data_IF_616754514619
#
_entry.id   IF_616754514619
#
_cell.length_a   1.000
_cell.length_b   1.000
_cell.length_c   1.000
_cell.angle_alpha   90.00
_cell.angle_beta   90.00
_cell.angle_gamma   90.00
#
_symmetry.space_group_name_H-M   'P 1'
#
loop_
_entity.id
_entity.type
_entity.pdbx_description
1 polymer ?
#
# COMPACT_ATOMS: atom_id res chain seq x y z
N UNK A 1 -9.97 23.54 30.51
CA UNK A 1 -10.17 22.46 31.32
C UNK A 1 -9.17 21.59 30.47
N UNK A 2 -8.45 20.79 31.33
CA UNK A 2 -7.26 19.87 31.50
C UNK A 2 -7.76 18.30 30.60
N UNK A 3 -7.52 18.29 29.35
CA UNK A 3 -8.67 17.43 28.44
C UNK A 3 -8.12 15.68 29.64
N UNK A 4 -8.57 15.02 29.86
CA UNK A 4 -8.48 13.59 30.70
C UNK A 4 -7.38 12.85 29.26
N UNK A 5 -6.61 12.96 29.84
CA UNK A 5 -5.01 12.22 29.00
C UNK A 5 -6.04 10.81 28.81
N UNK A 6 -5.80 10.03 27.70
CA UNK A 6 -6.18 8.57 27.47
C UNK A 6 -4.67 7.88 27.44
N UNK A 7 -4.82 6.94 28.14
CA UNK A 7 -3.61 5.75 28.43
C UNK A 7 -3.55 4.90 26.99
N UNK A 8 -2.58 5.49 26.81
CA UNK A 8 -2.02 5.00 24.96
C UNK A 8 -1.35 3.79 24.98
N UNK A 9 -1.07 2.76 24.99
CA UNK A 9 -0.58 1.49 24.84
C UNK A 9 0.50 1.62 23.11
N UNK A 10 1.34 2.49 23.86
CA UNK A 10 2.54 2.85 22.50
C UNK A 10 3.20 1.74 21.88
N UNK A 11 3.22 0.45 23.17
CA UNK A 11 3.53 -0.52 22.06
C UNK A 11 2.76 -1.47 21.40
N UNK A 12 1.62 -1.51 21.27
CA UNK A 12 0.45 -1.55 20.25
C UNK A 12 0.76 -0.40 19.36
N UNK A 13 0.68 0.76 19.31
CA UNK A 13 1.15 1.61 18.36
C UNK A 13 2.00 0.95 17.53
N UNK A 14 3.59 0.81 18.33
CA UNK A 14 4.39 0.69 17.58
C UNK A 14 4.46 -0.37 15.96
N UNK A 15 3.77 -1.78 16.86
CA UNK A 15 3.79 -3.15 16.27
C UNK A 15 2.82 -2.72 15.24
N UNK A 16 1.70 -2.07 15.11
CA UNK A 16 0.74 -1.57 14.21
C UNK A 16 1.16 -0.89 12.70
N UNK A 17 2.24 0.36 13.43
CA UNK A 17 2.84 1.12 12.41
C UNK A 17 4.26 0.47 12.03
N UNK A 18 4.77 -0.26 12.73
CA UNK A 18 6.01 -1.06 12.32
C UNK A 18 5.40 -2.42 11.00
N UNK A 19 4.35 -2.90 11.43
CA UNK A 19 3.14 -3.64 10.26
C UNK A 19 2.62 -2.82 9.00
N UNK A 20 2.53 -1.24 9.11
CA UNK A 20 2.76 -0.65 7.67
C UNK A 20 0.85 0.02 8.01
N UNK A 21 0.08 -0.15 8.92
CA UNK A 21 -0.87 0.66 8.93
C UNK A 21 -1.03 2.19 9.10
N UNK A 22 -1.89 2.63 8.83
CA UNK A 22 -1.99 4.15 9.03
C UNK A 22 -2.64 4.49 10.49
N UNK A 23 -2.11 5.76 10.74
CA UNK A 23 -2.97 6.56 12.00
C UNK A 23 -4.44 6.55 12.15
N UNK A 24 -5.03 6.26 10.80
CA UNK A 24 -6.53 6.01 11.56
C UNK A 24 -6.98 4.72 11.46
N UNK A 25 -6.17 3.58 11.16
CA UNK A 25 -6.27 2.63 11.43
C UNK A 25 -6.18 2.03 12.78
N UNK A 26 -4.75 2.56 12.96
CA UNK A 26 -4.09 2.62 14.54
C UNK A 26 -5.19 3.25 15.68
N UNK A 27 -5.82 4.44 15.08
CA UNK A 27 -7.04 5.08 16.09
C UNK A 27 -8.05 4.82 16.36
N UNK A 28 -8.61 3.89 14.98
CA UNK A 28 -9.59 2.74 14.85
C UNK A 28 -9.68 1.97 16.01
N UNK A 29 -8.62 1.32 15.83
CA UNK A 29 -8.50 0.51 16.61
C UNK A 29 -8.20 0.33 18.51
N UNK A 30 -8.11 1.58 18.44
CA UNK A 30 -7.65 2.37 19.82
C UNK A 30 -8.82 2.43 20.26
N UNK A 31 -9.89 3.27 19.65
CA UNK A 31 -11.39 3.27 19.60
C UNK A 31 -11.48 4.91 19.87
N UNK A 32 -10.09 6.03 19.63
CA UNK A 32 -9.67 6.89 19.84
C UNK A 32 -9.94 7.97 18.05
N UNK A 33 -10.29 9.12 18.50
CA UNK A 33 -9.77 9.61 17.07
C UNK A 33 -8.36 10.20 16.77
N UNK A 34 -8.25 10.03 15.59
CA UNK A 34 -6.66 10.29 15.12
C UNK A 34 -5.67 11.47 15.74
N UNK A 35 -6.77 12.99 15.58
CA UNK A 35 -6.36 13.66 16.20
C UNK A 35 -5.67 13.41 18.02
N UNK A 36 -6.17 12.81 18.43
CA UNK A 36 -6.11 12.47 19.93
C UNK A 36 -4.76 11.58 20.07
N UNK A 37 -4.45 10.44 19.18
CA UNK A 37 -3.64 10.14 18.80
C UNK A 37 -2.15 10.91 18.40
N UNK A 38 -2.17 11.90 17.76
CA UNK A 38 -1.34 12.73 16.84
C UNK A 38 -0.80 13.72 18.20
N UNK A 39 -1.76 14.36 18.96
CA UNK A 39 -1.63 15.03 19.88
C UNK A 39 -0.63 14.53 21.15
N UNK A 40 -1.36 13.08 21.33
CA UNK A 40 -0.76 11.97 22.25
C UNK A 40 1.07 12.27 21.99
N UNK A 41 1.38 11.64 20.15
CA UNK A 41 2.51 11.42 20.18
C UNK A 41 3.11 12.77 20.54
N UNK A 42 2.54 13.84 20.61
CA UNK A 42 3.54 15.38 20.54
C UNK A 42 4.18 15.29 21.70
N UNK A 43 3.06 14.95 23.03
CA UNK A 43 3.32 15.41 24.31
C UNK A 43 3.84 14.07 24.67
N UNK A 44 4.34 12.79 24.60
CA UNK A 44 4.67 11.93 24.61
C UNK A 44 5.99 11.13 24.48
N UNK A 45 6.26 11.02 22.76
CA UNK A 45 6.78 11.09 22.11
C UNK A 45 8.12 12.15 21.58
N UNK A 46 7.39 13.43 22.02
CA UNK A 46 7.89 14.49 21.53
C UNK A 46 7.86 14.92 20.18
N UNK A 47 7.80 14.70 19.13
CA UNK A 47 7.52 14.28 17.92
C UNK A 47 6.62 14.39 16.99
N UNK A 48 5.85 15.16 16.27
CA UNK A 48 4.61 14.74 15.26
C UNK A 48 4.43 13.12 14.87
N UNK A 49 3.79 13.12 14.31
CA UNK A 49 3.32 11.30 14.22
C UNK A 49 3.79 11.17 12.86
N UNK A 50 3.45 12.17 11.78
CA UNK A 50 4.13 11.55 10.99
C UNK A 50 5.32 11.18 11.01
N UNK A 51 6.66 12.12 11.55
CA UNK A 51 7.91 11.83 12.04
C UNK A 51 7.99 10.46 12.47
N UNK A 52 7.06 10.57 13.41
CA UNK A 52 6.92 8.86 14.25
C UNK A 52 6.51 7.70 13.70
N UNK A 53 5.45 7.94 12.65
CA UNK A 53 5.62 6.88 11.39
C UNK A 53 6.60 6.94 10.61
N UNK A 54 7.00 7.39 9.77
CA UNK A 54 8.18 7.51 9.20
C UNK A 54 9.12 6.58 9.97
N UNK A 55 9.73 6.90 11.37
CA UNK A 55 10.70 5.89 11.76
C UNK A 55 10.15 4.61 12.02
N UNK A 56 8.49 4.43 12.41
CA UNK A 56 8.30 3.03 12.97
C UNK A 56 8.13 2.40 11.93
N UNK A 57 7.63 2.95 10.45
CA UNK A 57 7.77 2.20 9.36
C UNK A 57 8.77 1.74 8.71
N UNK A 58 9.77 2.35 8.97
CA UNK A 58 11.51 2.29 7.93
C UNK A 58 11.60 1.12 9.02
N UNK A 59 11.34 0.77 10.33
CA UNK A 59 11.60 -0.37 11.08
C UNK A 59 11.23 -1.73 10.73
N UNK A 60 9.81 -1.44 10.78
CA UNK A 60 8.84 -2.30 10.14
C UNK A 60 9.67 -3.21 8.87
N UNK A 61 9.82 -2.29 7.72
CA UNK A 61 10.04 -2.67 6.66
C UNK A 61 11.60 -3.26 6.20
N UNK A 62 12.57 -2.62 7.55
CA UNK A 62 13.66 -3.49 7.83
C UNK A 62 13.61 -4.80 8.34
N UNK A 63 12.70 -4.97 9.22
CA UNK A 63 12.23 -6.37 9.50
C UNK A 63 11.79 -7.25 8.52
N UNK A 64 10.60 -6.72 7.50
CA UNK A 64 10.27 -7.49 6.77
C UNK A 64 11.27 -8.01 5.72
N UNK A 65 12.03 -7.02 4.91
CA UNK A 65 13.24 -7.25 4.49
C UNK A 65 14.06 -8.41 5.21
N UNK A 66 14.52 -8.65 6.39
CA UNK A 66 15.64 -9.22 6.81
C UNK A 66 14.59 -10.96 6.95
N UNK A 67 13.36 -10.78 6.89
CA UNK A 67 12.52 -12.28 6.85
C UNK A 67 12.09 -12.06 5.62
N UNK A 68 12.32 -11.68 4.57
CA UNK A 68 12.50 -12.32 3.43
C UNK A 68 13.74 -12.75 2.78
N UNK A 69 14.60 -11.79 3.19
CA UNK A 69 16.09 -12.59 3.43
C UNK A 69 16.26 -13.88 3.53
N UNK A 70 16.23 -13.76 4.65
CA UNK A 70 16.13 -15.51 5.16
C UNK A 70 14.90 -16.63 4.73
N UNK A 71 13.70 -16.08 4.26
CA UNK A 71 12.91 -17.36 3.32
C UNK A 71 13.47 -17.93 2.40
N UNK A 72 14.47 -16.48 1.13
CA UNK A 72 14.80 -16.57 0.50
C UNK A 72 16.04 -17.81 0.20
N UNK A 73 16.83 -17.66 1.40
CA UNK A 73 17.51 -18.56 2.24
C UNK A 73 17.69 -20.02 2.33
N UNK A 74 16.37 -19.95 2.88
CA UNK A 74 16.18 -21.17 3.14
C UNK A 74 15.35 -22.06 1.87
N UNK A 75 15.44 -21.30 0.40
CA UNK A 75 15.07 -22.35 -0.82
C UNK A 75 13.93 -21.97 -0.96
N UNK A 76 13.60 -20.54 -1.03
CA UNK A 76 11.60 -20.03 -1.38
C UNK A 76 12.27 -19.48 -2.96
N UNK A 77 11.89 -19.79 -4.15
CA UNK A 77 12.57 -19.67 -5.89
C UNK A 77 11.81 -18.20 -5.50
N UNK A 78 10.41 -18.31 -5.02
CA UNK A 78 9.64 -17.28 -5.72
C UNK A 78 10.60 -16.19 -4.78
N UNK A 79 10.65 -15.65 -3.14
CA UNK A 79 11.70 -15.23 -2.68
C UNK A 79 12.81 -14.33 -3.69
N UNK A 80 13.63 -15.58 -3.90
CA UNK A 80 15.14 -15.34 -4.98
C UNK A 80 14.56 -14.27 -5.78
N UNK A 81 13.72 -15.06 -6.72
CA UNK A 81 13.51 -14.39 -7.87
C UNK A 81 12.80 -12.97 -7.56
N UNK A 82 11.70 -12.83 -6.66
CA UNK A 82 11.79 -11.51 -5.88
C UNK A 82 12.69 -10.18 -5.86
N UNK A 83 13.60 -10.86 -4.93
CA UNK A 83 15.06 -10.20 -4.45
C UNK A 83 15.51 -9.77 -5.13
N UNK A 84 15.88 -10.74 -6.57
CA UNK A 84 17.01 -10.59 -7.42
C UNK A 84 16.42 -9.09 -8.69
N UNK A 85 15.09 -9.42 -8.94
CA UNK A 85 14.12 -8.40 -9.34
C UNK A 85 14.53 -6.95 -8.42
N UNK A 86 14.23 -6.83 -7.36
CA UNK A 86 14.19 -6.00 -6.26
C UNK A 86 15.59 -5.13 -6.01
N UNK A 87 16.42 -6.14 -5.65
CA UNK A 87 17.38 -5.58 -5.01
C UNK A 87 18.67 -5.82 -6.21
N UNK A 88 18.81 -6.23 -7.28
CA UNK A 88 19.77 -6.26 -8.12
C UNK A 88 18.97 -5.97 -9.58
N UNK A 89 18.57 -5.36 -9.58
CA UNK A 89 17.69 -5.00 -10.82
C UNK A 89 17.29 -5.97 -11.91
N UNK A 90 17.32 -7.18 -11.66
CA UNK A 90 17.35 -8.21 -13.05
C UNK A 90 15.28 -7.81 -13.26
N UNK A 91 15.41 -7.81 -14.91
CA UNK A 91 14.71 -7.47 -15.40
C UNK A 91 13.92 -8.95 -16.08
N UNK A 92 12.69 -9.26 -16.65
CA UNK A 92 12.32 -10.05 -17.30
C UNK A 92 12.29 -9.67 -18.69
N UNK A 93 12.98 -10.03 -19.82
CA UNK A 93 12.54 -9.81 -21.25
C UNK A 93 11.67 -10.68 -21.46
N UNK A 94 10.26 -9.98 -22.06
CA UNK A 94 9.09 -10.30 -23.00
C UNK A 94 9.76 -9.64 -24.34
N UNK A 95 9.69 -11.28 -25.02
CA UNK A 95 10.46 -11.26 -26.35
C UNK A 95 8.73 -12.05 -26.68
N UNK A 96 8.06 -10.92 -27.50
CA UNK A 96 6.81 -11.03 -28.30
C UNK A 96 7.28 -10.75 -29.91
N UNK A 97 6.97 -11.99 -30.67
CA UNK A 97 6.98 -12.50 -31.87
C UNK A 97 5.52 -12.43 -32.46
N UNK A 98 5.33 -12.02 -33.53
CA UNK A 98 4.36 -12.75 -34.17
C UNK A 98 4.18 -14.50 -35.14
N UNK A 99 3.36 -14.55 -35.38
CA UNK A 99 3.34 -16.30 -35.84
C UNK A 99 4.40 -16.47 -36.79
N UNK A 100 5.24 -17.48 -35.98
CA UNK A 100 6.83 -17.74 -36.79
C UNK A 100 7.39 -16.59 -37.20
N UNK A 101 7.70 -16.00 -35.77
CA UNK A 101 9.04 -15.12 -35.43
C UNK A 101 9.01 -13.76 -36.16
N UNK A 102 7.48 -13.56 -37.02
CA UNK A 102 7.42 -12.32 -37.73
C UNK A 102 7.25 -11.31 -36.71
N UNK A 103 6.36 -10.27 -37.66
CA UNK A 103 5.97 -8.92 -36.83
C UNK A 103 5.07 -9.06 -36.71
N UNK A 104 4.49 -8.53 -34.91
CA UNK A 104 3.48 -8.61 -34.52
C UNK A 104 2.20 -8.05 -35.09
N UNK A 105 1.09 -8.52 -35.68
CA UNK A 105 0.30 -8.18 -36.21
C UNK A 105 -1.13 -7.57 -35.60
N UNK A 106 -1.51 -6.82 -35.20
CA UNK A 106 -2.66 -6.17 -34.75
C UNK A 106 -3.62 -6.10 -36.15
N UNK A 107 -5.20 -7.06 -35.91
CA UNK A 107 -5.68 -6.88 -37.18
C UNK A 107 -7.24 -6.58 -36.05
N UNK A 108 -7.77 -5.10 -36.50
CA UNK A 108 -8.98 -4.55 -35.97
C UNK A 108 -8.75 -3.81 -34.93
N UNK A 109 -9.80 -2.75 -34.93
CA UNK A 109 -9.71 -1.42 -34.13
C UNK A 109 -11.16 -1.72 -33.59
N UNK A 110 -11.84 -2.68 -33.03
CA UNK A 110 -13.35 -2.26 -32.00
C UNK A 110 -13.19 -1.03 -31.38
N UNK A 111 -14.28 -0.21 -31.76
CA UNK A 111 -14.31 0.48 -30.73
C UNK A 111 -15.69 0.21 -29.98
N UNK A 112 -15.19 -0.04 -28.62
CA UNK A 112 -16.81 -0.28 -27.67
C UNK A 112 -17.72 0.56 -27.61
N UNK A 113 -18.47 1.37 -27.80
CA UNK A 113 -19.19 2.12 -27.39
C UNK A 113 -19.60 1.76 -25.91
N UNK A 114 -19.02 3.04 -24.66
CA UNK A 114 -19.34 3.22 -23.07
C UNK A 114 -20.94 3.29 -23.34
N UNK A 115 -21.46 2.34 -22.40
CA UNK A 115 -22.76 2.04 -22.12
C UNK A 115 -23.64 3.54 -22.01
N UNK A 116 -23.98 4.71 -23.05
CA UNK A 116 -25.02 5.65 -22.19
C UNK A 116 -26.36 4.99 -21.92
N UNK A 117 -26.26 4.80 -20.78
CA UNK A 117 -27.29 4.44 -20.31
C UNK A 117 -28.13 6.26 -19.99
N UNK A 118 -28.67 6.70 -21.13
CA UNK A 118 -29.28 7.59 -20.65
C UNK A 118 -30.76 8.29 -21.17
N UNK A 119 -31.42 7.66 -20.59
CA UNK A 119 -33.11 7.77 -20.59
C UNK A 119 -33.34 9.42 -20.49
N UNK A 120 -33.69 9.43 -21.34
CA UNK A 120 -34.82 10.93 -21.66
C UNK A 120 -35.60 10.42 -23.17
N UNK A 121 -36.76 10.27 -22.71
CA UNK A 121 -38.10 10.00 -23.60
C UNK A 121 -38.90 11.25 -23.08
N UNK A 122 -38.18 12.57 -24.35
CA UNK A 122 -39.62 13.68 -24.03
C UNK A 122 -40.08 13.53 -25.13
N UNK A 123 -41.61 12.86 -24.96
CA UNK A 123 -42.83 13.08 -25.83
C UNK A 123 -42.91 14.33 -26.28
N UNK A 124 -42.75 15.45 -27.11
CA UNK A 124 -43.45 16.54 -27.70
C UNK A 124 -44.54 16.01 -28.43
N UNK A 125 -45.63 16.10 -28.11
CA UNK A 125 -47.21 16.29 -28.46
C UNK A 125 -47.48 17.46 -28.67
N UNK A 126 -47.66 17.66 -30.05
CA UNK A 126 -48.31 18.46 -31.15
C UNK A 126 -49.89 17.94 -32.15
#
# INVERSE_FOLDING_TARGET
MPRKKIDIDWRKVDRMLEAGCDGTEVAATLGIHEDTLYNACESDNKMGFSAYKAIKRASGDRLLRIKQFEIAMTGDKTMLVWLGKQRLGQSEKNEHSGPGGGPMQFTGFNFLPGDSNTTGTEEDTE
#
